data_IF_698307099627
#
_entry.id   IF_698307099627
#
_cell.length_a   1.000
_cell.length_b   1.000
_cell.length_c   1.000
_cell.angle_alpha   90.00
_cell.angle_beta   90.00
_cell.angle_gamma   90.00
#
_symmetry.space_group_name_H-M   'P 1'
#
loop_
_entity.id
_entity.type
_entity.pdbx_description
1 polymer ?
#
# COMPACT_ATOMS: atom_id res chain seq x y z
N UNK A 1 2.80 -21.27 -9.24
CA UNK A 1 4.49 -20.87 -8.62
C UNK A 1 4.12 -19.16 -8.79
N UNK A 2 4.27 -18.72 -7.59
CA UNK A 2 3.99 -17.12 -7.13
C UNK A 2 5.00 -16.07 -8.04
N UNK A 3 4.41 -15.26 -8.80
CA UNK A 3 5.11 -14.31 -9.34
C UNK A 3 6.12 -13.59 -8.91
N UNK A 4 7.54 -13.77 -9.66
CA UNK A 4 8.28 -13.12 -8.71
C UNK A 4 8.97 -11.94 -10.10
N UNK A 5 9.95 -10.87 -9.17
CA UNK A 5 10.42 -9.79 -9.59
C UNK A 5 11.60 -10.29 -9.06
N UNK A 6 12.84 -9.95 -9.37
CA UNK A 6 14.31 -9.91 -8.99
C UNK A 6 14.78 -8.18 -9.50
N UNK A 7 15.37 -7.82 -8.41
CA UNK A 7 16.04 -6.65 -8.89
C UNK A 7 17.38 -6.72 -8.25
N UNK A 8 18.23 -6.07 -8.95
CA UNK A 8 19.36 -6.58 -8.35
C UNK A 8 20.03 -4.98 -7.29
N UNK A 9 20.93 -5.97 -6.18
CA UNK A 9 21.58 -5.47 -5.28
C UNK A 9 21.81 -3.39 -4.82
N UNK A 10 22.43 -3.06 -6.36
CA UNK A 10 22.93 -1.91 -6.59
C UNK A 10 21.58 -0.73 -7.30
N UNK A 11 20.89 -1.50 -7.46
CA UNK A 11 19.56 -0.51 -7.65
C UNK A 11 18.99 -0.56 -6.17
N UNK A 12 18.71 -1.74 -5.13
CA UNK A 12 18.02 -1.41 -4.21
C UNK A 12 19.18 -0.98 -3.49
N UNK A 13 20.59 -0.63 -3.35
CA UNK A 13 21.51 -0.04 -2.18
C UNK A 13 21.10 1.60 -2.43
N UNK A 14 21.03 1.61 -4.24
CA UNK A 14 21.08 3.36 -4.74
C UNK A 14 19.28 3.86 -4.43
N UNK A 15 18.61 3.38 -4.58
CA UNK A 15 17.14 3.53 -3.92
C UNK A 15 17.41 4.17 -2.40
N UNK A 16 17.95 3.42 -1.66
CA UNK A 16 18.22 3.16 -0.21
C UNK A 16 19.01 4.23 0.23
N UNK A 17 19.88 4.98 -0.37
CA UNK A 17 20.62 5.87 0.09
C UNK A 17 19.85 7.19 -0.68
N UNK A 18 19.31 7.47 -1.85
CA UNK A 18 18.78 8.38 -2.71
C UNK A 18 17.36 8.85 -1.66
N UNK A 19 17.06 8.01 -0.82
CA UNK A 19 15.46 8.18 -0.69
C UNK A 19 15.81 8.24 1.35
N UNK A 20 16.87 8.04 1.46
CA UNK A 20 17.12 8.09 3.02
C UNK A 20 16.79 6.99 3.76
N UNK A 21 16.23 5.74 3.40
CA UNK A 21 15.62 4.62 3.58
C UNK A 21 16.73 3.98 4.91
N UNK A 22 16.11 3.96 6.00
CA UNK A 22 16.41 3.93 6.97
C UNK A 22 16.37 2.66 8.06
N UNK A 23 16.93 1.92 8.64
CA UNK A 23 16.79 0.41 9.20
C UNK A 23 16.13 0.51 10.62
N UNK A 24 16.04 2.02 11.25
CA UNK A 24 15.46 2.32 12.57
C UNK A 24 14.04 2.61 12.76
N UNK A 25 13.51 2.82 11.60
CA UNK A 25 11.79 2.63 11.46
C UNK A 25 11.72 1.87 10.33
N UNK A 26 10.26 1.49 10.35
CA UNK A 26 9.65 0.67 9.18
C UNK A 26 9.22 1.27 8.39
N UNK A 27 9.59 1.39 6.92
CA UNK A 27 9.45 1.59 6.02
C UNK A 27 7.95 0.90 5.13
N UNK A 28 6.53 1.48 4.94
CA UNK A 28 5.55 0.94 4.25
C UNK A 28 5.55 1.78 3.15
N UNK A 29 5.34 0.99 1.60
CA UNK A 29 4.21 1.48 0.77
C UNK A 29 2.81 1.56 1.20
N UNK A 30 2.62 2.57 0.73
CA UNK A 30 1.19 2.59 0.55
C UNK A 30 0.67 3.00 -0.86
N UNK A 31 -0.22 1.91 -1.51
CA UNK A 31 -0.71 1.62 -3.03
C UNK A 31 -2.17 2.34 -2.46
N UNK A 32 -1.76 3.71 -2.85
CA UNK A 32 -3.01 4.74 -2.87
C UNK A 32 -4.29 4.36 -4.11
N UNK A 33 -3.38 4.46 -5.39
CA UNK A 33 -3.92 4.77 -6.47
C UNK A 33 -4.72 3.34 -6.96
N UNK A 34 -5.46 3.54 -8.02
CA UNK A 34 -5.79 2.26 -8.91
C UNK A 34 -6.83 2.78 -9.91
N UNK A 35 -6.95 1.76 -11.23
CA UNK A 35 -7.63 2.13 -12.19
C UNK A 35 -9.10 2.37 -12.28
N UNK A 36 -10.01 1.89 -10.94
CA UNK A 36 -11.02 1.61 -11.07
C UNK A 36 -12.13 2.78 -9.60
N UNK A 37 -12.56 3.82 -9.56
CA UNK A 37 -12.89 4.53 -9.01
C UNK A 37 -13.54 3.78 -7.46
N UNK A 38 -13.98 2.57 -7.74
CA UNK A 38 -14.61 1.59 -6.87
C UNK A 38 -13.77 1.07 -5.84
N UNK A 39 -12.40 0.85 -6.66
CA UNK A 39 -12.03 -0.10 -5.79
C UNK A 39 -10.40 1.46 -4.87
N UNK A 40 -10.59 2.36 -5.51
CA UNK A 40 -9.73 3.75 -4.46
C UNK A 40 -10.47 4.02 -3.10
N UNK A 41 -9.71 3.43 -2.32
CA UNK A 41 -10.15 3.66 -0.79
C UNK A 41 -9.91 5.28 -0.42
N UNK A 42 -10.71 5.42 -0.05
CA UNK A 42 -10.87 7.03 0.55
C UNK A 42 -9.58 7.72 1.34
N UNK A 43 -8.77 8.95 0.63
CA UNK A 43 -8.08 9.11 1.95
C UNK A 43 -7.77 9.01 3.19
N UNK A 44 -9.20 9.84 4.04
CA UNK A 44 -9.84 9.44 5.51
C UNK A 44 -9.35 8.55 5.81
N UNK A 45 -9.32 7.44 5.05
CA UNK A 45 -8.94 5.54 5.86
C UNK A 45 -7.73 5.56 5.35
N UNK A 46 -6.69 6.04 4.67
CA UNK A 46 -5.13 5.67 4.84
C UNK A 46 -4.58 7.35 5.78
N UNK A 47 -5.35 8.07 5.90
CA UNK A 47 -5.05 9.36 7.21
C UNK A 47 -5.04 8.45 8.07
N UNK A 48 -6.01 7.68 8.89
CA UNK A 48 -6.58 7.01 9.90
C UNK A 48 -5.37 5.85 10.05
N UNK A 49 -5.08 4.75 9.18
CA UNK A 49 -4.19 3.97 8.89
C UNK A 49 -2.81 4.12 9.30
N UNK A 50 -2.39 5.61 8.72
CA UNK A 50 -1.34 6.63 8.42
C UNK A 50 -1.37 6.94 10.59
N UNK A 51 -2.47 7.13 10.74
CA UNK A 51 -2.42 7.57 12.30
C UNK A 51 -2.45 6.22 13.22
N UNK A 52 -2.83 5.46 13.13
CA UNK A 52 -3.07 4.49 13.99
C UNK A 52 -1.43 3.58 13.98
N UNK A 53 -0.91 3.20 12.87
CA UNK A 53 0.17 2.36 12.83
C UNK A 53 1.08 3.67 13.47
N UNK A 54 1.52 4.83 13.31
CA UNK A 54 2.44 5.77 13.89
C UNK A 54 2.11 5.59 15.46
N UNK A 55 1.05 5.59 15.96
CA UNK A 55 1.05 5.45 17.34
C UNK A 55 1.57 4.30 18.43
N UNK A 56 1.84 3.02 17.61
CA UNK A 56 2.33 1.80 17.79
C UNK A 56 3.88 1.68 17.17
N UNK A 57 4.46 2.54 15.98
CA UNK A 57 5.65 1.80 15.60
C UNK A 57 6.08 3.15 14.89
N UNK A 58 7.26 3.35 14.99
CA UNK A 58 7.82 4.69 14.09
C UNK A 58 8.32 4.11 12.43
N UNK A 59 7.47 4.70 12.38
CA UNK A 59 7.20 4.83 10.21
C UNK A 59 7.53 5.46 9.41
N UNK A 60 7.43 5.61 8.24
CA UNK A 60 7.61 6.05 7.25
C UNK A 60 6.89 5.86 5.70
N UNK A 61 5.71 6.23 5.40
CA UNK A 61 5.55 5.94 4.20
C UNK A 61 5.32 6.41 2.86
N UNK A 62 5.83 5.49 2.15
CA UNK A 62 5.97 5.67 0.43
C UNK A 62 4.65 5.88 -0.22
N UNK A 63 4.15 6.80 -0.89
CA UNK A 63 2.55 6.72 -1.61
C UNK A 63 2.88 6.76 -3.07
N UNK A 64 2.04 5.86 -3.64
CA UNK A 64 2.52 5.42 -4.63
C UNK A 64 0.65 5.25 -5.29
N UNK A 65 0.94 6.19 -6.61
CA UNK A 65 -0.19 6.01 -7.45
C UNK A 65 -0.38 6.66 -8.88
N UNK A 66 -1.03 6.56 -9.45
CA UNK A 66 -0.99 7.58 -10.45
C UNK A 66 -1.14 9.08 -10.59
N UNK A 67 -1.23 9.68 -11.92
CA UNK A 67 -1.44 10.34 -12.33
C UNK A 67 -2.84 11.28 -12.74
N UNK A 68 -4.02 10.77 -12.93
CA UNK A 68 -5.11 11.10 -13.36
C UNK A 68 -6.12 11.97 -11.82
N UNK A 69 -6.92 12.39 -12.02
CA UNK A 69 -6.77 14.11 -11.33
C UNK A 69 -7.95 13.41 -9.85
N UNK A 70 -8.53 12.05 -10.22
CA UNK A 70 -8.73 11.65 -8.59
C UNK A 70 -8.01 10.64 -8.13
N UNK A 71 -6.98 10.46 -8.37
CA UNK A 71 -5.58 9.80 -7.57
C UNK A 71 -4.46 11.07 -7.32
N UNK A 72 -4.98 12.09 -7.80
CA UNK A 72 -4.33 13.33 -7.09
C UNK A 72 -4.73 14.00 -6.19
N UNK A 73 -5.92 13.82 -6.16
CA UNK A 73 -7.01 14.50 -5.13
C UNK A 73 -6.48 13.75 -3.96
N UNK A 74 -6.59 12.04 -3.94
CA UNK A 74 -6.10 11.54 -2.65
C UNK A 74 -5.07 11.44 -2.33
N UNK A 75 -3.88 11.58 -2.73
CA UNK A 75 -2.61 11.89 -2.64
C UNK A 75 -2.78 13.29 -2.19
N UNK A 76 -3.28 14.20 -2.62
CA UNK A 76 -2.73 16.02 -1.85
C UNK A 76 -3.33 16.07 -0.21
N UNK A 77 -4.97 15.41 -0.51
CA UNK A 77 -5.27 15.22 0.97
C UNK A 77 -4.59 14.51 1.60
N UNK A 78 -4.09 13.53 1.82
CA UNK A 78 -2.94 12.58 2.22
C UNK A 78 -1.34 13.46 2.75
N UNK A 79 -1.01 14.10 1.98
CA UNK A 79 0.18 15.57 1.88
C UNK A 79 -0.22 16.75 2.73
N UNK A 80 -1.71 17.10 2.66
CA UNK A 80 -2.25 18.09 3.07
C UNK A 80 -2.28 17.88 4.98
N UNK A 81 -2.14 16.59 5.18
CA UNK A 81 -2.45 16.09 6.30
C UNK A 81 -1.82 16.43 7.73
N UNK A 82 -1.73 16.37 9.06
CA UNK A 82 -0.68 16.39 9.71
C UNK A 82 0.39 15.34 9.94
N UNK A 83 0.30 14.34 9.62
CA UNK A 83 1.16 13.10 8.96
C UNK A 83 2.28 13.62 7.56
N UNK A 84 2.18 14.36 6.80
CA UNK A 84 2.80 15.08 5.56
C UNK A 84 4.39 14.78 5.77
N UNK A 85 5.02 14.59 6.85
CA UNK A 85 6.62 15.04 7.17
C UNK A 85 6.78 13.21 7.48
N UNK A 86 5.81 12.22 7.34
CA UNK A 86 5.97 10.56 7.08
C UNK A 86 5.92 10.27 6.23
N UNK A 87 5.10 10.83 5.24
CA UNK A 87 5.35 10.61 3.86
C UNK A 87 6.24 11.03 2.62
N UNK A 88 6.14 10.18 2.05
CA UNK A 88 6.80 10.27 0.69
C UNK A 88 6.01 9.90 -0.68
N UNK A 89 5.74 11.01 -1.49
CA UNK A 89 5.35 10.95 -2.82
C UNK A 89 6.05 10.16 -3.93
N UNK A 90 5.49 9.36 -4.28
CA UNK A 90 6.32 8.48 -5.71
C UNK A 90 5.88 8.86 -6.87
N UNK A 91 4.73 9.61 -7.03
CA UNK A 91 3.77 9.52 -8.49
C UNK A 91 4.59 10.58 -9.50
N UNK A 92 5.65 11.21 -9.23
CA UNK A 92 6.40 12.01 -9.96
C UNK A 92 7.60 10.93 -10.82
N UNK A 93 7.75 9.42 -10.20
CA UNK A 93 8.67 8.72 -10.51
C UNK A 93 8.51 7.60 -11.13
N UNK A 94 9.09 7.05 -12.04
CA UNK A 94 8.50 5.37 -13.04
C UNK A 94 8.60 4.41 -12.29
N UNK A 95 7.35 3.34 -12.56
CA UNK A 95 7.98 2.21 -11.70
C UNK A 95 8.86 1.49 -11.54
N UNK A 96 10.15 1.80 -13.01
CA UNK A 96 11.50 1.40 -13.08
C UNK A 96 12.17 1.66 -11.17
N UNK A 97 11.86 2.88 -11.24
CA UNK A 97 12.81 3.88 -10.09
C UNK A 97 11.58 3.23 -8.80
N UNK A 98 9.98 2.87 -8.73
CA UNK A 98 9.55 2.73 -7.48
C UNK A 98 9.82 1.05 -7.25
N UNK A 99 9.99 0.56 -8.11
CA UNK A 99 10.32 -1.39 -7.68
C UNK A 99 11.25 -1.13 -6.55
N UNK A 100 12.45 -0.36 -6.86
CA UNK A 100 13.80 -0.75 -5.66
C UNK A 100 13.16 0.38 -4.52
N UNK A 101 12.40 0.96 -4.32
CA UNK A 101 11.88 1.63 -3.40
C UNK A 101 11.11 0.59 -2.42
N UNK A 102 10.06 -0.03 -3.70
CA UNK A 102 9.06 -0.97 -2.94
C UNK A 102 9.79 -2.34 -2.15
N UNK A 103 10.99 -2.48 -2.83
CA UNK A 103 12.00 -3.69 -2.13
C UNK A 103 12.81 -3.49 -1.04
N UNK A 104 12.81 -1.88 -0.74
CA UNK A 104 13.32 -1.69 0.75
C UNK A 104 12.15 -1.52 1.66
N UNK A 105 10.67 -1.46 1.55
CA UNK A 105 9.90 -1.59 2.60
C UNK A 105 9.54 -3.04 3.54
N UNK A 106 9.53 -2.59 4.29
CA UNK A 106 9.19 -3.85 5.17
C UNK A 106 7.36 -4.67 5.02
N UNK A 107 6.57 -3.64 4.38
CA UNK A 107 5.57 -3.98 4.09
C UNK A 107 4.76 -3.51 3.38
N UNK A 108 3.68 -3.80 2.35
CA UNK A 108 2.99 -3.05 1.63
C UNK A 108 1.39 -2.89 2.17
N UNK A 109 0.74 -1.58 1.67
CA UNK A 109 -0.80 -1.86 2.62
C UNK A 109 -1.42 -0.87 0.98
N UNK A 110 -1.88 -1.66 0.32
CA UNK A 110 -2.66 -1.34 -1.15
C UNK A 110 -3.47 -1.66 -1.92
N UNK A 111 -4.46 -0.29 -2.50
CA UNK A 111 -5.99 -1.22 -3.26
C UNK A 111 -5.48 -2.39 -3.91
N UNK A 112 -6.62 -2.80 -4.52
CA UNK A 112 -6.32 -3.57 -5.67
C UNK A 112 -5.90 -3.05 -6.76
N UNK A 113 -4.26 -3.10 -7.30
CA UNK A 113 -4.13 -1.78 -8.10
C UNK A 113 -2.91 -2.67 -8.50
N UNK A 114 -2.00 -2.12 -9.57
CA UNK A 114 -0.84 -2.96 -10.15
C UNK A 114 0.42 -3.02 -8.97
N UNK A 115 0.00 -2.15 -7.79
CA UNK A 115 1.37 -1.73 -6.56
C UNK A 115 1.04 -2.83 -6.01
N UNK A 116 0.06 -3.28 -5.75
CA UNK A 116 0.05 -4.79 -4.69
C UNK A 116 0.38 -6.04 -5.38
N UNK A 117 0.26 -6.15 -6.79
CA UNK A 117 0.97 -7.00 -7.46
C UNK A 117 2.58 -6.97 -7.38
N UNK A 118 3.03 -5.82 -7.82
CA UNK A 118 4.60 -5.68 -7.96
C UNK A 118 4.94 -5.58 -6.44
N UNK A 119 4.45 -5.41 -5.17
CA UNK A 119 4.56 -5.47 -4.01
C UNK A 119 4.98 -7.01 -3.60
N UNK A 120 3.87 -7.52 -4.06
CA UNK A 120 3.88 -9.19 -3.69
C UNK A 120 4.79 -9.94 -4.50
N UNK A 121 5.10 -10.12 -6.09
CA UNK A 121 6.00 -10.19 -6.69
C UNK A 121 7.66 -9.95 -6.48
N UNK A 122 7.92 -9.08 -5.51
CA UNK A 122 8.76 -8.54 -4.90
C UNK A 122 9.18 -9.05 -3.76
N UNK A 123 8.44 -10.14 -3.62
CA UNK A 123 8.55 -10.68 -2.05
C UNK A 123 8.02 -9.65 -0.74
N UNK A 124 7.35 -8.71 -0.56
CA UNK A 124 7.11 -7.84 0.30
C UNK A 124 5.61 -8.32 0.56
N UNK A 125 5.27 -8.60 2.03
CA UNK A 125 4.05 -9.00 2.36
C UNK A 125 3.18 -7.54 2.10
N UNK A 126 2.13 -7.79 1.31
CA UNK A 126 1.51 -6.87 0.92
C UNK A 126 -0.22 -7.18 1.96
N UNK A 127 -0.47 -6.43 2.53
CA UNK A 127 -2.22 -5.95 3.14
C UNK A 127 -2.75 -5.49 1.49
N UNK A 128 -3.67 -6.28 0.75
CA UNK A 128 -4.63 -5.84 -0.29
C UNK A 128 -6.05 -5.51 0.27
N UNK A 129 -6.46 -4.53 0.13
CA UNK A 129 -7.68 -3.71 0.03
C UNK A 129 -8.99 -4.36 -0.80
N UNK A 130 -9.73 -4.93 -0.45
CA UNK A 130 -10.44 -5.34 -1.49
C UNK A 130 -11.83 -5.14 -1.57
N UNK A 131 -12.25 -4.29 -2.17
CA UNK A 131 -13.23 -3.15 -2.01
C UNK A 131 -14.35 -3.65 -2.67
N UNK A 132 -13.84 -4.22 -3.95
CA UNK A 132 -15.31 -4.27 -5.24
C UNK A 132 -14.11 -5.52 -6.18
N UNK A 133 -13.49 -6.43 -5.75
CA UNK A 133 -13.20 -6.92 -7.03
C UNK A 133 -13.44 -8.91 -5.92
N UNK A 134 -13.47 -9.49 -6.94
CA UNK A 134 -12.87 -11.03 -6.18
C UNK A 134 -11.92 -10.96 -5.61
N UNK A 135 -11.89 -12.09 -4.13
CA UNK A 135 -10.59 -12.10 -3.72
C UNK A 135 -9.50 -13.13 -4.47
N UNK A 136 -9.81 -13.78 -5.36
CA UNK A 136 -8.38 -14.55 -6.29
C UNK A 136 -7.77 -13.30 -6.77
N UNK A 137 -8.36 -12.13 -7.02
CA UNK A 137 -7.03 -11.12 -7.35
C UNK A 137 -6.10 -10.74 -6.38
N UNK A 138 -6.65 -11.02 -4.92
CA UNK A 138 -5.71 -10.30 -3.66
C UNK A 138 -4.99 -11.03 -3.18
N UNK A 139 -5.17 -12.54 -3.36
CA UNK A 139 -5.20 -13.77 -2.48
C UNK A 139 -4.69 -14.95 -3.22
N UNK A 140 -3.93 -14.41 -4.28
CA UNK A 140 -3.62 -15.58 -4.92
C UNK A 140 -2.27 -15.83 -4.52
N UNK A 141 -0.94 -14.99 -3.62
CA UNK A 141 0.08 -15.02 -3.37
C UNK A 141 0.37 -15.52 -1.83
N UNK A 142 1.18 -16.24 -1.45
CA UNK A 142 1.54 -16.50 0.44
C UNK A 142 2.01 -15.15 0.37
N UNK A 143 2.46 -14.04 -0.20
CA UNK A 143 2.50 -12.47 0.58
C UNK A 143 1.31 -11.79 0.39
N UNK A 144 0.22 -12.07 -0.03
CA UNK A 144 -1.06 -11.20 -0.07
C UNK A 144 -2.20 -11.32 1.26
N UNK A 145 -2.15 -10.43 1.47
CA UNK A 145 -3.23 -10.75 3.14
C UNK A 145 -4.62 -9.93 2.71
N UNK A 146 -5.54 -10.24 2.28
CA UNK A 146 -6.65 -9.24 1.82
C UNK A 146 -7.58 -8.68 3.45
N UNK A 147 -7.84 -7.56 2.96
CA UNK A 147 -9.22 -7.20 3.97
C UNK A 147 -10.03 -7.01 2.64
N UNK A 148 -11.72 -7.47 3.03
CA UNK A 148 -12.70 -7.02 2.70
C UNK A 148 -13.36 -5.98 3.67
N UNK A 149 -14.55 -5.51 3.25
CA UNK A 149 -15.60 -4.68 3.38
C UNK A 149 -16.02 -5.27 5.08
N UNK A 150 -16.25 -4.22 5.38
CA UNK A 150 -17.00 -4.57 7.01
C UNK A 150 -18.37 -4.93 6.62
N UNK A 151 -19.14 -6.38 7.57
CA UNK A 151 -19.94 -7.24 7.25
C UNK A 151 -20.41 -7.95 6.28
N UNK A 152 -19.44 -8.11 5.45
CA UNK A 152 -19.25 -8.94 4.30
C UNK A 152 -18.45 -10.24 4.29
N UNK A 153 -18.75 -11.16 3.79
CA UNK A 153 -18.46 -12.42 3.50
C UNK A 153 -17.55 -13.12 2.64
N UNK A 154 -17.69 -12.53 1.26
CA UNK A 154 -16.96 -12.40 0.13
C UNK A 154 -17.13 -11.02 -0.52
N UNK A 155 -16.00 -10.83 -1.39
CA UNK A 155 -16.05 -9.73 -2.48
C UNK A 155 -16.57 -9.76 -3.75
N UNK A 156 -17.07 -9.48 -4.37
CA UNK A 156 -17.31 -9.19 -5.93
C UNK A 156 -17.36 -8.13 -6.61
N UNK A 157 -17.21 -7.98 -8.11
CA UNK A 157 -16.97 -6.53 -8.90
C UNK A 157 -17.94 -5.54 -8.81
N UNK A 158 -19.60 -6.00 -7.61
CA UNK A 158 -20.75 -5.43 -7.22
C UNK A 158 -20.56 -5.25 -5.77
N UNK A 159 -20.15 -5.19 -5.14
CA UNK A 159 -19.79 -5.00 -3.66
C UNK A 159 -19.89 -3.59 -3.25
N UNK A 160 -18.62 -2.82 -4.11
CA UNK A 160 -18.90 -1.67 -4.08
C UNK A 160 -18.60 -0.89 -2.25
N UNK A 161 -17.74 -1.37 -1.62
CA UNK A 161 -17.16 -1.48 -0.32
C UNK A 161 -15.86 -0.74 0.22
N UNK A 162 -15.97 0.43 -0.83
CA UNK A 162 -14.71 1.43 -0.10
C UNK A 162 -14.73 1.66 0.29
N UNK A 163 -15.73 2.44 1.19
CA UNK A 163 -16.44 3.20 2.15
C UNK A 163 -16.27 2.29 3.84
N UNK A 164 -16.41 0.99 3.30
CA UNK A 164 -16.27 -0.08 4.45
C UNK A 164 -15.23 -0.95 4.79
N UNK A 165 -13.43 -0.70 4.16
CA UNK A 165 -13.18 -1.26 4.38
C UNK A 165 -12.32 -0.55 5.82
N UNK A 166 -11.77 -1.13 6.88
CA UNK A 166 -11.86 -0.66 8.17
C UNK A 166 -10.28 -0.27 8.33
N UNK A 167 -9.52 0.72 8.93
CA UNK A 167 -8.53 1.15 9.68
C UNK A 167 -8.01 0.09 10.55
N UNK A 168 -8.59 -0.02 10.80
CA UNK A 168 -8.89 -1.18 12.47
C UNK A 168 -8.41 -2.46 12.15
N UNK A 169 -9.31 -2.85 11.08
CA UNK A 169 -9.03 -4.56 10.77
C UNK A 169 -7.20 -4.31 9.86
N UNK A 170 -6.72 -3.44 9.24
CA UNK A 170 -5.96 -3.13 8.54
C UNK A 170 -5.01 -2.99 9.76
N UNK A 171 -4.78 -2.35 11.15
CA UNK A 171 -3.54 -2.12 12.10
C UNK A 171 -4.06 -3.89 12.77
N UNK A 172 -4.61 -4.68 12.76
CA UNK A 172 -4.57 -5.56 13.15
C UNK A 172 -4.04 -6.80 12.17
N UNK A 173 -3.78 -6.57 11.03
CA UNK A 173 -3.33 -7.07 10.46
C UNK A 173 -1.68 -7.15 10.41
N UNK A 174 -1.59 -5.62 10.14
CA UNK A 174 -0.31 -5.20 10.15
C UNK A 174 0.16 -5.70 11.21
N UNK A 175 0.17 -5.77 12.79
CA UNK A 175 0.55 -6.17 14.05
C UNK A 175 0.93 -7.44 13.84
N UNK A 176 0.36 -8.39 13.04
CA UNK A 176 0.25 -9.92 12.77
C UNK A 176 1.77 -10.21 11.60
N UNK A 177 1.63 -9.33 11.16
CA UNK A 177 2.19 -9.61 9.79
C UNK A 177 3.80 -9.35 10.60
N UNK A 178 4.19 -7.67 11.48
CA UNK A 178 5.59 -7.35 11.91
C UNK A 178 6.44 -7.98 13.14
N UNK A 179 4.92 -8.77 14.16
CA UNK A 179 5.31 -9.23 15.28
C UNK A 179 5.44 -10.94 14.77
#
# INVERSE_FOLDING_TARGET
EDPEIQIDKISINNSKEKFQINSDEINILLGIGGSGTTKRIPAKTFIDVIKKISEVKKCRFFLATGKNNEEQIILNEILKSKFKNKCVALDNLTIKEILPIIKNCKLAICNDSSFSHLSAALGIKTITLMADTPLIYGDYSSKMYPIIPDNEETVTHNTLGKEKISSEKILIKFNKIIN
#
